data_IF_628171051249
#
_entry.id   IF_628171051249
#
_cell.length_a   1.000
_cell.length_b   1.000
_cell.length_c   1.000
_cell.angle_alpha   90.00
_cell.angle_beta   90.00
_cell.angle_gamma   90.00
#
_symmetry.space_group_name_H-M   'P 1'
#
loop_
_entity.id
_entity.type
_entity.pdbx_description
1 polymer ?
#
# COMPACT_ATOMS: atom_id res chain seq x y z
N UNK A 1 77.62 -11.30 11.28
CA UNK A 1 77.59 -12.41 10.67
C UNK A 1 76.11 -12.05 9.91
N UNK A 2 75.93 -11.58 8.71
CA UNK A 2 75.74 -12.73 7.51
C UNK A 2 74.36 -13.37 7.05
N UNK A 3 74.02 -13.19 5.86
CA UNK A 3 74.23 -12.38 4.88
C UNK A 3 72.99 -12.69 4.08
N UNK A 4 72.00 -11.02 3.20
CA UNK A 4 71.32 -11.08 1.88
C UNK A 4 70.88 -12.00 1.45
N UNK A 5 69.79 -11.98 0.78
CA UNK A 5 70.01 -11.97 -0.55
C UNK A 5 68.65 -11.20 -1.14
N UNK A 6 67.68 -10.42 -1.59
CA UNK A 6 67.73 -9.44 -2.90
C UNK A 6 67.39 -10.75 -4.20
N UNK A 7 66.48 -9.75 -4.90
CA UNK A 7 66.33 -9.24 -6.06
C UNK A 7 65.06 -8.96 -6.87
N UNK A 8 64.97 -8.05 -6.90
CA UNK A 8 63.47 -7.05 -8.16
C UNK A 8 63.58 -7.70 -9.69
N UNK A 9 62.39 -7.13 -9.80
CA UNK A 9 62.30 -7.25 -11.78
C UNK A 9 61.38 -6.86 -12.44
N UNK A 10 60.67 -5.72 -12.41
CA UNK A 10 59.86 -5.49 -13.34
C UNK A 10 60.26 -5.41 -15.06
N UNK A 11 59.36 -5.58 -15.79
CA UNK A 11 59.60 -5.43 -16.92
C UNK A 11 58.55 -5.69 -18.14
N UNK A 12 58.04 -4.46 -18.91
CA UNK A 12 57.14 -4.23 -19.67
C UNK A 12 58.07 -4.66 -21.19
N UNK A 13 57.30 -5.97 -22.08
CA UNK A 13 57.72 -4.65 -23.56
C UNK A 13 56.72 -6.02 -24.38
N UNK A 14 55.95 -4.89 -25.74
CA UNK A 14 55.38 -5.54 -27.11
C UNK A 14 56.33 -6.46 -27.53
N UNK A 15 55.71 -7.38 -28.85
CA UNK A 15 55.53 -7.29 -29.90
C UNK A 15 55.41 -8.29 -31.04
N UNK A 16 54.13 -8.21 -31.49
CA UNK A 16 54.41 -9.22 -32.85
C UNK A 16 54.10 -10.23 -33.50
N UNK A 17 52.68 -10.44 -34.25
CA UNK A 17 52.66 -11.57 -35.44
C UNK A 17 52.97 -13.37 -35.31
N UNK A 18 51.96 -14.00 -35.68
CA UNK A 18 51.20 -13.79 -37.30
C UNK A 18 49.62 -14.44 -37.17
N UNK A 19 49.10 -14.79 -37.92
CA UNK A 19 48.28 -15.10 -38.73
C UNK A 19 47.49 -16.51 -38.48
N UNK A 20 46.19 -16.72 -38.65
CA UNK A 20 45.18 -17.44 -40.04
C UNK A 20 43.74 -17.39 -39.37
N UNK A 21 43.07 -16.55 -40.07
CA UNK A 21 41.59 -16.67 -40.99
C UNK A 21 40.44 -17.68 -40.58
N UNK A 22 39.38 -17.40 -40.37
CA UNK A 22 38.63 -16.22 -41.28
C UNK A 22 37.34 -15.62 -41.02
N UNK A 23 37.01 -14.38 -42.36
CA UNK A 23 36.06 -13.78 -42.16
C UNK A 23 34.48 -14.59 -42.14
N UNK A 24 33.34 -13.68 -41.86
CA UNK A 24 32.72 -12.55 -42.25
C UNK A 24 31.71 -12.41 -41.84
N UNK A 25 30.88 -10.56 -41.48
CA UNK A 25 29.60 -9.93 -40.94
C UNK A 25 29.29 -9.45 -42.09
N UNK A 26 27.84 -9.20 -41.95
CA UNK A 26 26.67 -7.93 -41.92
C UNK A 26 26.31 -7.62 -43.09
N UNK A 27 25.45 -7.43 -43.48
CA UNK A 27 24.44 -6.48 -43.93
C UNK A 27 24.52 -5.47 -45.09
N UNK A 28 23.64 -5.37 -46.17
CA UNK A 28 22.89 -3.53 -46.36
C UNK A 28 22.07 -3.74 -47.57
N UNK A 29 20.71 -3.21 -47.21
CA UNK A 29 19.54 -2.90 -48.49
C UNK A 29 20.82 -2.11 -49.48
N UNK A 30 20.23 -1.48 -50.26
CA UNK A 30 18.93 -0.91 -51.16
C UNK A 30 18.82 -1.14 -52.27
N UNK A 31 17.30 -0.37 -52.57
CA UNK A 31 16.85 0.26 -54.17
C UNK A 31 16.61 -0.29 -55.69
N UNK A 32 15.26 0.12 -55.58
CA UNK A 32 14.83 0.38 -57.31
C UNK A 32 14.18 0.11 -58.66
N UNK A 33 13.50 -0.07 -58.78
CA UNK A 33 12.89 -0.11 -60.25
C UNK A 33 13.24 -0.84 -61.69
N UNK A 34 12.15 -1.33 -62.04
CA UNK A 34 11.85 -1.70 -63.76
C UNK A 34 12.06 -2.49 -64.74
N UNK A 35 11.03 -3.21 -65.36
CA UNK A 35 10.76 -3.00 -66.66
C UNK A 35 10.35 -4.90 -67.14
N UNK A 36 9.12 -4.76 -67.86
CA UNK A 36 8.26 -4.76 -68.71
C UNK A 36 8.83 -6.13 -69.38
N UNK A 37 8.17 -7.41 -70.23
CA UNK A 37 7.85 -7.94 -71.33
C UNK A 37 6.41 -8.90 -71.02
N UNK A 38 5.40 -8.53 -71.90
CA UNK A 38 4.20 -9.69 -72.66
C UNK A 38 4.69 -10.32 -73.41
N UNK A 39 4.36 -12.03 -73.56
CA UNK A 39 4.17 -12.71 -74.39
C UNK A 39 4.04 -14.10 -73.79
N UNK A 40 2.57 -14.79 -74.25
CA UNK A 40 2.21 -15.81 -75.58
C UNK A 40 0.72 -16.08 -75.16
N UNK A 41 0.03 -16.07 -76.03
CA UNK A 41 -1.49 -16.88 -75.81
C UNK A 41 -1.47 -18.27 -75.50
N UNK A 42 -2.51 -19.25 -75.24
CA UNK A 42 -3.17 -20.11 -75.84
C UNK A 42 -4.65 -20.46 -74.90
N UNK A 43 -5.65 -20.58 -75.51
CA UNK A 43 -7.15 -20.68 -74.76
C UNK A 43 -7.31 -21.87 -75.14
N UNK A 44 -8.61 -22.99 -74.89
CA UNK A 44 -9.23 -23.47 -73.88
C UNK A 44 -9.63 -24.78 -73.71
N UNK A 45 -9.97 -25.44 -73.12
CA UNK A 45 -10.67 -27.06 -72.90
C UNK A 45 -11.79 -26.83 -71.46
N UNK A 46 -13.53 -27.03 -72.68
CA UNK A 46 -14.63 -26.68 -72.00
C UNK A 46 -14.99 -27.89 -71.81
N UNK A 47 -15.60 -28.20 -70.41
CA UNK A 47 -16.59 -28.82 -70.17
C UNK A 47 -17.04 -30.51 -70.67
N UNK A 48 -17.46 -31.14 -70.13
CA UNK A 48 -18.08 -32.28 -70.32
C UNK A 48 -18.73 -32.34 -68.69
N UNK A 49 -20.56 -32.19 -68.78
CA UNK A 49 -21.26 -32.46 -67.64
C UNK A 49 -21.81 -33.77 -67.34
N UNK A 50 -21.36 -34.63 -66.54
CA UNK A 50 -22.55 -35.70 -65.53
C UNK A 50 -22.64 -35.52 -64.25
N UNK A 51 -24.02 -35.45 -64.33
CA UNK A 51 -24.67 -35.47 -62.93
C UNK A 51 -24.93 -35.80 -61.63
N UNK A 52 -25.19 -34.92 -60.36
CA UNK A 52 -25.50 -35.08 -59.51
C UNK A 52 -25.18 -35.85 -58.11
N UNK A 53 -25.15 -34.89 -57.07
CA UNK A 53 -25.94 -34.72 -55.58
C UNK A 53 -24.81 -34.27 -54.90
N UNK A 54 -25.59 -33.72 -53.57
CA UNK A 54 -25.27 -32.35 -53.44
C UNK A 54 -24.18 -32.03 -51.80
N UNK A 55 -23.24 -31.49 -52.34
CA UNK A 55 -22.37 -30.72 -51.53
C UNK A 55 -22.99 -29.92 -50.36
N UNK A 56 -23.18 -30.39 -48.88
CA UNK A 56 -23.22 -29.98 -47.70
C UNK A 56 -22.70 -28.81 -47.56
N UNK A 57 -23.12 -27.38 -48.36
CA UNK A 57 -22.42 -26.01 -47.75
C UNK A 57 -22.73 -25.89 -46.30
N UNK A 58 -21.78 -25.54 -45.58
CA UNK A 58 -22.03 -25.03 -44.18
C UNK A 58 -22.80 -24.01 -44.59
N UNK A 59 -23.96 -23.87 -43.94
CA UNK A 59 -25.15 -22.55 -44.28
C UNK A 59 -24.44 -21.58 -42.90
N UNK A 60 -23.94 -20.31 -43.67
CA UNK A 60 -23.42 -19.52 -42.15
C UNK A 60 -24.90 -19.12 -42.10
N UNK A 61 -25.57 -19.66 -40.95
CA UNK A 61 -26.77 -18.98 -40.23
C UNK A 61 -26.35 -17.67 -39.88
N UNK A 62 -26.62 -16.67 -40.88
CA UNK A 62 -26.77 -15.32 -40.52
C UNK A 62 -28.01 -15.20 -39.70
N UNK A 63 -28.34 -15.03 -38.08
CA UNK A 63 -29.44 -14.63 -37.48
C UNK A 63 -29.09 -13.42 -37.69
N UNK A 64 -30.56 -12.93 -38.64
CA UNK A 64 -30.93 -11.66 -39.14
C UNK A 64 -31.81 -11.53 -37.74
N UNK A 65 -31.33 -10.93 -36.71
CA UNK A 65 -31.96 -10.51 -36.14
C UNK A 65 -32.65 -8.92 -36.25
N UNK A 66 -34.08 -9.14 -36.51
CA UNK A 66 -34.57 -8.37 -37.00
C UNK A 66 -34.78 -6.73 -36.46
N UNK A 67 -35.02 -5.99 -37.00
CA UNK A 67 -34.74 -4.71 -36.89
C UNK A 67 -35.58 -3.84 -35.74
N UNK A 68 -36.37 -4.54 -35.40
CA UNK A 68 -37.46 -4.14 -34.33
C UNK A 68 -37.17 -5.04 -33.22
N UNK A 69 -36.36 -5.95 -33.26
CA UNK A 69 -35.89 -6.97 -31.89
C UNK A 69 -34.98 -5.93 -31.59
N UNK A 70 -33.51 -5.58 -32.71
CA UNK A 70 -32.57 -4.65 -32.06
C UNK A 70 -32.81 -3.28 -31.56
N UNK A 71 -33.96 -2.65 -32.08
CA UNK A 71 -34.09 -1.41 -31.76
C UNK A 71 -35.19 -1.75 -29.64
N UNK A 72 -35.59 -3.23 -29.60
CA UNK A 72 -36.37 -3.25 -28.44
C UNK A 72 -34.76 -3.50 -27.40
N UNK A 73 -34.22 -4.70 -27.84
CA UNK A 73 -33.02 -4.84 -27.08
C UNK A 73 -32.04 -3.81 -26.97
N UNK A 74 -31.68 -2.66 -27.76
CA UNK A 74 -30.86 -1.40 -27.66
C UNK A 74 -31.78 -0.68 -26.36
N UNK A 75 -33.78 -0.48 -26.12
CA UNK A 75 -34.04 0.25 -25.31
C UNK A 75 -33.57 -0.38 -24.27
N UNK A 76 -33.55 -1.54 -23.73
CA UNK A 76 -33.60 -2.66 -22.77
C UNK A 76 -31.82 -1.84 -22.48
N UNK A 77 -31.11 -2.21 -23.31
CA UNK A 77 -29.93 -1.83 -22.69
C UNK A 77 -29.16 -0.63 -22.50
N UNK A 78 -30.16 0.58 -23.09
CA UNK A 78 -30.09 1.86 -22.77
C UNK A 78 -30.57 2.16 -20.86
N UNK A 79 -31.80 1.97 -20.81
CA UNK A 79 -32.57 1.41 -19.75
C UNK A 79 -31.27 1.10 -18.55
N UNK A 80 -30.85 -0.11 -18.46
CA UNK A 80 -29.63 -0.33 -18.20
C UNK A 80 -28.06 0.41 -17.49
N UNK A 81 -27.86 0.64 -18.57
CA UNK A 81 -26.64 1.11 -18.71
C UNK A 81 -26.85 2.59 -17.80
N UNK A 82 -28.17 3.78 -18.55
CA UNK A 82 -28.54 4.77 -17.41
C UNK A 82 -28.34 4.49 -16.20
N UNK A 83 -29.28 3.15 -15.73
CA UNK A 83 -29.04 3.02 -14.74
C UNK A 83 -28.22 2.76 -13.47
N UNK A 84 -27.22 1.91 -14.22
CA UNK A 84 -26.03 2.02 -13.45
C UNK A 84 -25.09 2.60 -13.42
N UNK A 85 -24.74 3.81 -14.35
CA UNK A 85 -24.21 4.91 -14.71
C UNK A 85 -24.66 5.50 -13.40
N UNK A 86 -26.49 5.97 -13.26
CA UNK A 86 -26.93 7.02 -12.28
C UNK A 86 -26.34 6.55 -10.73
N UNK A 87 -26.47 5.19 -10.96
CA UNK A 87 -25.93 4.63 -9.46
C UNK A 87 -24.31 4.89 -9.19
N UNK A 88 -23.71 4.58 -9.75
CA UNK A 88 -22.02 4.84 -9.39
C UNK A 88 -22.43 6.83 -9.56
N UNK A 89 -22.23 7.38 -10.28
CA UNK A 89 -22.73 8.84 -10.44
C UNK A 89 -22.97 9.02 -8.88
N UNK A 90 -23.79 8.59 -8.49
CA UNK A 90 -24.30 8.72 -6.76
C UNK A 90 -22.99 8.57 -6.04
N UNK A 91 -22.42 7.49 -6.14
CA UNK A 91 -21.40 6.53 -5.52
C UNK A 91 -19.95 7.62 -5.72
N UNK A 92 -20.00 8.57 -6.71
CA UNK A 92 -19.05 9.24 -6.74
C UNK A 92 -19.13 10.94 -6.33
N UNK A 93 -19.95 10.78 -6.30
CA UNK A 93 -20.81 12.21 -5.80
C UNK A 93 -20.84 12.23 -4.17
N UNK A 94 -21.28 11.00 -3.76
CA UNK A 94 -20.84 10.57 -2.04
C UNK A 94 -19.26 10.89 -1.87
N UNK A 95 -18.44 10.04 -2.03
CA UNK A 95 -17.47 10.14 -2.26
C UNK A 95 -16.65 11.89 -2.07
N UNK A 96 -17.31 12.64 -3.18
CA UNK A 96 -17.03 14.24 -3.05
C UNK A 96 -17.34 14.59 -1.62
N UNK A 97 -17.95 14.05 -1.62
CA UNK A 97 -18.76 15.04 0.10
C UNK A 97 -17.77 15.46 1.43
N UNK A 98 -17.53 16.43 1.78
CA UNK A 98 -16.58 16.27 2.96
C UNK A 98 -17.01 15.78 4.20
N UNK A 99 -18.32 15.48 4.03
CA UNK A 99 -18.98 15.01 5.47
C UNK A 99 -18.98 13.20 5.30
N UNK A 100 -18.41 12.54 3.88
CA UNK A 100 -18.75 11.18 3.92
C UNK A 100 -17.44 10.59 3.90
N UNK A 101 -17.84 9.40 5.37
CA UNK A 101 -16.39 9.25 6.11
C UNK A 101 -16.10 8.01 4.74
N UNK A 102 -14.69 7.74 4.21
CA UNK A 102 -14.54 7.18 3.52
C UNK A 102 -14.61 5.79 3.26
N UNK A 103 -15.51 5.26 4.44
CA UNK A 103 -15.38 4.09 4.91
C UNK A 103 -17.15 3.52 5.57
N UNK A 104 -18.13 4.06 4.86
CA UNK A 104 -19.67 3.48 4.92
C UNK A 104 -20.15 2.47 4.15
N UNK A 105 -18.76 1.82 3.25
CA UNK A 105 -19.42 1.15 1.85
C UNK A 105 -19.23 -0.35 2.93
N UNK A 106 -19.78 -0.26 3.66
CA UNK A 106 -20.69 -1.82 3.61
C UNK A 106 -21.93 -2.01 2.58
N UNK A 107 -21.31 -1.96 1.42
CA UNK A 107 -22.19 -2.28 0.37
C UNK A 107 -21.64 -3.46 -0.44
N UNK A 108 -22.21 -4.80 0.31
CA UNK A 108 -22.16 -6.15 -0.28
C UNK A 108 -21.17 -6.08 -0.86
N UNK A 109 -20.40 -7.54 -0.87
CA UNK A 109 -19.60 -8.26 -1.23
C UNK A 109 -19.54 -7.62 -2.88
N UNK A 110 -18.25 -6.92 -3.06
CA UNK A 110 -18.22 -6.60 -4.72
C UNK A 110 -17.95 -7.99 -5.15
N UNK A 111 -18.82 -8.21 -6.18
CA UNK A 111 -18.84 -9.66 -6.99
C UNK A 111 -17.56 -8.82 -8.18
N UNK A 112 -16.23 -9.70 -8.24
CA UNK A 112 -15.18 -8.79 -8.88
C UNK A 112 -15.26 -8.58 -10.54
N UNK A 113 -16.80 -8.48 -11.02
CA UNK A 113 -17.15 -7.95 -12.18
C UNK A 113 -17.72 -6.96 -11.91
N UNK A 114 -18.05 -6.39 -11.25
CA UNK A 114 -18.65 -5.12 -10.88
C UNK A 114 -17.42 -3.80 -10.93
N UNK A 115 -15.85 -4.37 -10.36
CA UNK A 115 -14.81 -3.60 -10.41
C UNK A 115 -14.21 -2.69 -11.82
N UNK A 116 -14.78 -4.00 -13.09
CA UNK A 116 -14.13 -3.43 -13.81
C UNK A 116 -15.44 -2.46 -14.84
N UNK A 117 -16.55 -2.47 -14.31
CA UNK A 117 -17.63 -1.69 -14.42
C UNK A 117 -17.46 0.07 -13.98
N UNK A 118 -16.89 -0.12 -12.89
CA UNK A 118 -16.69 0.94 -11.96
C UNK A 118 -15.90 1.99 -12.18
N UNK A 119 -14.62 1.08 -13.12
CA UNK A 119 -13.35 1.49 -13.47
C UNK A 119 -13.99 2.54 -15.09
N UNK A 120 -14.60 1.70 -15.43
CA UNK A 120 -15.56 2.46 -17.00
C UNK A 120 -15.93 3.10 -16.69
N UNK A 121 -17.07 3.81 -15.49
CA UNK A 121 -17.82 4.66 -15.36
C UNK A 121 -17.17 5.86 -14.70
N UNK A 122 -15.97 5.36 -14.13
CA UNK A 122 -15.32 6.48 -13.55
C UNK A 122 -14.58 7.27 -14.83
N UNK A 123 -13.73 6.60 -15.85
CA UNK A 123 -12.98 6.92 -16.91
C UNK A 123 -13.97 8.10 -17.92
N UNK A 124 -15.47 7.44 -18.29
CA UNK A 124 -16.22 8.46 -18.33
C UNK A 124 -16.76 9.04 -17.78
N UNK A 125 -16.74 9.05 -16.98
CA UNK A 125 -17.22 10.44 -15.60
C UNK A 125 -15.96 11.19 -16.03
N UNK A 126 -14.44 11.33 -16.01
CA UNK A 126 -13.76 11.69 -15.29
C UNK A 126 -13.78 13.11 -16.71
N UNK A 127 -13.62 12.00 -17.93
CA UNK A 127 -13.94 13.04 -19.67
C UNK A 127 -15.12 13.57 -19.44
N UNK A 128 -16.20 13.13 -18.82
CA UNK A 128 -17.45 14.17 -19.00
C UNK A 128 -17.30 15.61 -18.36
N UNK A 129 -16.34 15.32 -16.66
CA UNK A 129 -15.86 16.29 -16.28
C UNK A 129 -15.06 17.44 -16.45
N UNK A 130 -13.63 17.10 -17.52
CA UNK A 130 -13.00 17.99 -18.19
C UNK A 130 -13.80 18.44 -19.44
N UNK A 131 -14.53 17.81 -20.11
CA UNK A 131 -15.09 18.53 -21.23
C UNK A 131 -16.13 19.62 -20.45
N UNK A 132 -16.98 19.50 -19.84
CA UNK A 132 -17.07 20.61 -18.63
C UNK A 132 -16.26 22.07 -18.30
N UNK A 133 -14.85 21.85 -18.01
CA UNK A 133 -14.64 22.48 -17.62
C UNK A 133 -14.16 22.82 -16.38
N UNK A 134 -14.29 21.14 -15.66
CA UNK A 134 -14.57 20.73 -14.16
C UNK A 134 -12.76 20.23 -13.94
N UNK A 135 -11.92 20.53 -14.89
CA UNK A 135 -10.87 19.58 -14.26
C UNK A 135 -10.42 19.36 -12.93
N UNK A 136 -10.20 20.42 -12.30
CA UNK A 136 -9.80 20.41 -10.41
C UNK A 136 -10.95 19.37 -9.96
N UNK A 137 -12.43 19.07 -10.54
CA UNK A 137 -13.30 18.36 -9.62
C UNK A 137 -12.90 16.86 -9.88
N UNK A 138 -12.65 16.19 -11.72
CA UNK A 138 -12.25 15.44 -11.81
C UNK A 138 -10.98 14.93 -11.17
N UNK A 139 -9.68 16.04 -11.22
CA UNK A 139 -8.40 15.36 -10.42
C UNK A 139 -8.79 14.65 -9.29
N UNK A 140 -9.95 15.51 -8.13
CA UNK A 140 -10.05 15.50 -6.87
C UNK A 140 -11.04 13.92 -6.67
N UNK A 141 -11.91 14.10 -8.15
CA UNK A 141 -12.47 12.75 -8.17
C UNK A 141 -11.79 11.04 -7.64
N UNK A 142 -10.51 11.43 -8.79
CA UNK A 142 -9.77 10.25 -9.50
C UNK A 142 -8.51 10.14 -8.54
N UNK A 143 -8.00 10.91 -7.77
CA UNK A 143 -7.53 11.14 -6.29
C UNK A 143 -8.37 10.12 -5.31
N UNK A 144 -9.22 10.45 -5.27
CA UNK A 144 -10.59 10.34 -4.17
C UNK A 144 -10.37 8.51 -4.47
N UNK A 145 -10.83 8.00 -6.01
CA UNK A 145 -11.02 7.42 -6.41
C UNK A 145 -10.11 6.18 -5.95
N UNK A 146 -8.78 6.28 -6.61
CA UNK A 146 -7.54 5.84 -6.57
C UNK A 146 -7.19 5.27 -4.76
N UNK A 147 -7.47 6.39 -4.33
CA UNK A 147 -7.33 5.98 -2.43
C UNK A 147 -8.33 5.40 -1.88
N UNK A 148 -9.08 5.35 -2.42
CA UNK A 148 -10.30 4.09 -1.93
C UNK A 148 -10.14 2.69 -2.38
N UNK A 149 -9.52 2.77 -3.79
CA UNK A 149 -9.21 1.10 -3.83
C UNK A 149 -8.19 0.59 -3.08
N UNK A 150 -6.61 1.62 -2.71
CA UNK A 150 -5.64 1.32 -1.92
C UNK A 150 -6.01 0.97 -0.61
N UNK A 151 -6.94 1.48 -0.15
CA UNK A 151 -7.94 1.68 1.06
C UNK A 151 -8.18 0.30 1.34
N UNK A 152 -9.15 -0.29 0.37
CA UNK A 152 -9.78 -1.55 0.05
C UNK A 152 -8.72 -2.44 -0.06
N UNK A 153 -7.47 -2.67 -0.37
CA UNK A 153 -6.53 -3.37 -0.68
C UNK A 153 -5.51 -3.35 0.54
N UNK A 154 -5.58 -2.35 1.49
CA UNK A 154 -4.55 -2.32 2.63
C UNK A 154 -5.26 -2.97 3.80
N UNK A 155 -6.91 -2.65 3.99
CA UNK A 155 -7.31 -3.31 4.87
C UNK A 155 -7.96 -4.82 4.79
N UNK A 156 -7.71 -5.00 3.41
CA UNK A 156 -7.72 -6.85 3.06
C UNK A 156 -6.40 -7.42 3.84
N UNK A 157 -5.21 -6.91 2.96
CA UNK A 157 -4.67 -7.26 3.61
C UNK A 157 -3.58 -6.94 5.06
N UNK A 158 -4.06 -6.46 5.66
CA UNK A 158 -4.10 -5.83 7.20
C UNK A 158 -4.96 -6.83 7.74
N UNK A 159 -6.41 -7.07 7.55
CA UNK A 159 -7.20 -8.40 8.29
C UNK A 159 -6.48 -9.35 7.82
N UNK A 160 -6.49 -9.58 6.78
CA UNK A 160 -5.40 -11.22 6.79
C UNK A 160 -4.61 -11.39 7.73
N UNK A 161 -3.50 -10.66 7.62
CA UNK A 161 -2.48 -10.60 8.44
C UNK A 161 -2.81 -10.66 9.65
N UNK A 162 -3.87 -9.78 10.50
CA UNK A 162 -4.15 -9.69 12.18
C UNK A 162 -5.36 -10.35 12.25
N UNK A 163 -5.82 -11.03 11.41
CA UNK A 163 -7.18 -12.05 11.82
C UNK A 163 -7.10 -13.46 12.74
N UNK A 164 -5.56 -13.81 12.80
CA UNK A 164 -5.04 -14.87 13.28
C UNK A 164 -4.24 -14.81 13.98
N UNK A 165 -3.90 -15.27 15.32
CA UNK A 165 -3.08 -15.11 16.42
C UNK A 165 -2.47 -16.57 16.94
N UNK A 166 -1.13 -16.55 16.85
CA UNK A 166 -0.67 -18.09 16.89
C UNK A 166 -0.68 -18.24 18.51
N UNK A 167 -1.03 -19.03 19.20
CA UNK A 167 -1.25 -19.89 20.68
C UNK A 167 0.40 -20.61 20.97
N UNK A 168 1.04 -19.52 21.32
CA UNK A 168 2.74 -20.55 21.81
C UNK A 168 3.51 -20.39 21.17
N UNK A 169 4.99 -21.09 21.70
CA UNK A 169 6.17 -20.78 20.98
C UNK A 169 6.46 -21.59 19.93
N UNK A 170 5.45 -22.99 19.71
CA UNK A 170 5.90 -24.08 18.85
C UNK A 170 5.34 -23.59 17.49
N UNK A 171 6.15 -23.87 16.68
CA UNK A 171 5.75 -24.38 15.42
C UNK A 171 4.63 -24.95 15.04
N UNK A 172 3.88 -25.62 15.50
CA UNK A 172 2.55 -26.22 15.54
C UNK A 172 1.38 -25.75 16.68
N UNK A 173 1.29 -24.42 16.71
CA UNK A 173 0.21 -23.85 17.38
C UNK A 173 -1.00 -23.90 17.06
N UNK A 174 -2.09 -23.57 17.44
CA UNK A 174 -3.72 -23.52 16.87
C UNK A 174 -3.26 -22.11 16.55
N UNK A 175 -3.93 -21.68 15.65
CA UNK A 175 -3.99 -20.99 15.17
C UNK A 175 -5.39 -19.84 15.54
N UNK A 176 -5.55 -19.29 16.37
CA UNK A 176 -6.84 -18.68 17.01
C UNK A 176 -6.91 -17.63 16.38
N UNK A 177 -8.78 -17.17 16.39
CA UNK A 177 -9.38 -15.73 15.87
C UNK A 177 -8.80 -15.11 17.06
N UNK A 178 -8.02 -13.67 16.73
CA UNK A 178 -7.75 -12.69 17.13
C UNK A 178 -9.55 -12.17 17.85
N UNK A 179 -10.54 -12.23 17.67
CA UNK A 179 -11.78 -11.57 18.09
C UNK A 179 -12.16 -12.50 18.64
N UNK A 180 -12.03 -13.49 18.53
CA UNK A 180 -12.52 -14.74 19.88
C UNK A 180 -12.00 -14.52 21.40
N UNK A 181 -10.55 -14.84 21.07
CA UNK A 181 -9.72 -14.62 22.06
C UNK A 181 -9.25 -13.48 22.76
N UNK A 182 -10.28 -12.11 22.25
CA UNK A 182 -9.41 -10.88 22.84
C UNK A 182 -10.05 -10.36 24.00
N UNK A 183 -9.76 -9.96 25.12
CA UNK A 183 -10.57 -9.28 25.89
C UNK A 183 -9.75 -7.88 25.98
N UNK A 184 -10.41 -7.25 26.43
CA UNK A 184 -10.43 -5.34 26.45
C UNK A 184 -9.06 -5.25 27.71
N UNK A 185 -8.21 -4.93 27.16
CA UNK A 185 -7.62 -4.26 28.39
C UNK A 185 -7.56 -2.93 28.87
N UNK A 186 -7.88 -2.59 30.45
CA UNK A 186 -7.44 -1.88 30.97
C UNK A 186 -6.39 -0.69 31.12
N UNK A 187 -6.87 -0.19 30.12
CA UNK A 187 -5.57 1.14 29.45
C UNK A 187 -5.84 2.29 30.51
N UNK A 188 -4.95 3.26 31.19
CA UNK A 188 -5.20 4.24 31.74
C UNK A 188 -4.31 5.53 31.26
N UNK A 189 -4.79 6.80 31.38
CA UNK A 189 -3.68 7.63 30.97
C UNK A 189 -2.41 7.63 31.90
N UNK A 190 -1.68 8.07 31.87
CA UNK A 190 -0.16 7.82 32.43
C UNK A 190 0.14 9.03 33.01
N UNK A 191 0.70 9.10 34.00
CA UNK A 191 1.55 10.54 34.43
C UNK A 191 2.68 10.91 33.48
N UNK A 192 2.86 12.00 33.43
CA UNK A 192 4.14 12.19 32.57
C UNK A 192 5.28 12.81 33.38
N UNK A 193 4.98 12.33 34.71
CA UNK A 193 5.80 12.59 35.84
C UNK A 193 7.14 11.67 36.30
N UNK A 194 8.38 12.30 35.58
CA UNK A 194 9.65 10.73 35.94
C UNK A 194 9.58 9.92 35.44
N UNK A 195 9.74 9.27 34.58
CA UNK A 195 10.17 7.73 34.03
C UNK A 195 11.05 7.14 34.83
N UNK A 196 10.54 6.43 35.96
CA UNK A 196 11.12 6.18 36.91
C UNK A 196 11.39 4.85 36.50
N UNK A 197 13.14 4.96 36.24
CA UNK A 197 14.43 3.70 35.83
C UNK A 197 14.20 2.45 36.91
N UNK A 198 13.42 2.32 37.76
CA UNK A 198 13.32 1.33 38.53
C UNK A 198 12.50 0.08 37.54
N UNK A 199 12.89 -1.00 38.48
CA UNK A 199 12.63 -2.20 37.95
C UNK A 199 10.63 -2.64 37.60
N UNK A 200 10.63 -3.24 36.49
CA UNK A 200 9.71 -3.25 36.10
C UNK A 200 8.59 -3.66 37.35
N UNK A 201 9.27 -4.98 37.91
CA UNK A 201 8.07 -5.23 39.59
C UNK A 201 7.80 -3.95 40.43
N UNK A 202 8.30 -3.21 40.67
CA UNK A 202 7.88 -2.11 41.03
C UNK A 202 7.01 -0.69 40.83
N UNK A 203 7.36 -0.90 39.40
CA UNK A 203 6.19 -0.42 38.70
C UNK A 203 4.89 -0.41 38.61
N UNK A 204 4.51 -1.80 38.55
CA UNK A 204 3.68 -2.75 39.12
C UNK A 204 2.64 -2.25 39.92
N UNK A 205 3.96 -2.45 41.38
CA UNK A 205 3.55 -2.38 42.46
C UNK A 205 2.84 -0.94 42.87
N UNK A 206 3.65 0.31 42.39
CA UNK A 206 3.34 1.52 42.63
C UNK A 206 1.95 1.67 41.84
N UNK A 207 1.73 1.50 40.58
CA UNK A 207 0.29 1.36 39.79
C UNK A 207 -0.81 0.74 40.59
N UNK A 208 -0.53 -0.72 41.12
CA UNK A 208 -1.59 -1.33 41.59
C UNK A 208 -1.69 -0.91 43.04
N UNK A 209 -0.82 -0.13 43.95
CA UNK A 209 -1.25 0.80 45.18
C UNK A 209 -2.16 2.27 44.68
N UNK A 210 -2.30 2.01 43.62
CA UNK A 210 -3.37 3.51 43.61
C UNK A 210 -4.42 3.05 43.56
N UNK A 211 -5.68 4.12 44.12
CA UNK A 211 -6.63 4.15 44.33
C UNK A 211 -7.40 4.19 42.89
N UNK A 212 -8.90 3.05 42.16
CA UNK A 212 -9.42 3.24 41.29
C UNK A 212 -9.81 4.99 40.81
N UNK A 213 -10.21 5.80 41.92
CA UNK A 213 -10.03 6.83 41.78
C UNK A 213 -9.65 8.21 41.17
N UNK A 214 -8.58 7.35 41.04
CA UNK A 214 -7.32 8.79 40.73
C UNK A 214 -7.29 8.55 39.26
N UNK A 215 -7.38 7.10 38.14
CA UNK A 215 -7.05 7.01 37.05
C UNK A 215 -8.08 7.10 36.13
N UNK A 216 -7.89 7.82 34.98
CA UNK A 216 -8.95 7.79 33.58
C UNK A 216 -8.55 6.74 32.79
N UNK A 217 -9.81 5.57 33.01
CA UNK A 217 -9.68 4.67 32.38
C UNK A 217 -9.63 5.35 30.73
N UNK A 218 -9.00 4.82 29.52
CA UNK A 218 -9.09 5.28 28.22
C UNK A 218 -9.70 3.58 27.32
N UNK A 219 -10.25 3.62 26.49
CA UNK A 219 -10.33 2.48 25.32
C UNK A 219 -9.17 2.52 24.07
N UNK A 220 -8.95 1.64 24.11
CA UNK A 220 -8.04 1.40 22.91
C UNK A 220 -8.48 2.13 21.73
N UNK A 221 -9.73 1.73 21.23
CA UNK A 221 -10.04 2.54 19.84
C UNK A 221 -10.43 3.96 19.91
N UNK A 222 -9.86 4.39 21.51
CA UNK A 222 -10.51 5.95 21.63
C UNK A 222 -9.21 7.02 21.80
N UNK A 223 -7.99 6.44 22.03
CA UNK A 223 -6.57 6.82 21.90
C UNK A 223 -6.27 7.97 20.63
N UNK A 224 -7.27 8.69 19.85
CA UNK A 224 -7.24 9.53 18.97
C UNK A 224 -8.50 10.53 18.87
N UNK A 225 -9.29 9.89 19.57
CA UNK A 225 -10.78 10.54 19.79
C UNK A 225 -10.47 12.42 20.46
N UNK A 226 -9.70 12.83 21.13
CA UNK A 226 -8.60 13.98 20.95
C UNK A 226 -8.09 14.79 19.96
N UNK A 227 -8.51 15.37 19.21
CA UNK A 227 -7.73 16.21 18.23
C UNK A 227 -6.71 16.78 18.47
N UNK A 228 -6.57 17.19 19.70
CA UNK A 228 -5.20 17.55 20.42
C UNK A 228 -4.44 16.73 20.30
N UNK A 229 -4.33 15.52 20.61
CA UNK A 229 -3.68 14.14 20.79
C UNK A 229 -3.12 13.89 19.09
N UNK A 230 -1.79 14.23 18.91
CA UNK A 230 -0.99 13.62 17.55
C UNK A 230 -0.48 12.16 18.06
N UNK A 231 0.20 12.33 18.83
CA UNK A 231 1.31 11.22 19.83
C UNK A 231 1.02 10.43 21.36
N UNK A 232 0.47 9.22 20.98
CA UNK A 232 0.63 8.27 22.01
C UNK A 232 1.55 7.60 22.15
N UNK A 233 1.95 7.60 23.40
CA UNK A 233 3.18 6.42 23.64
C UNK A 233 2.63 5.54 25.02
N UNK A 234 2.28 4.27 24.24
CA UNK A 234 1.94 2.93 25.36
C UNK A 234 2.79 2.45 26.33
N UNK A 235 3.07 2.38 27.37
CA UNK A 235 3.84 1.77 27.65
C UNK A 235 3.43 0.91 28.86
N UNK A 236 4.17 -0.83 28.70
CA UNK A 236 3.73 -1.74 29.68
C UNK A 236 4.73 -2.81 29.91
N UNK A 237 4.62 -3.56 30.75
CA UNK A 237 5.76 -4.25 30.76
C UNK A 237 5.33 -5.51 29.94
N UNK A 238 6.68 -6.32 29.83
CA UNK A 238 6.20 -7.57 28.65
C UNK A 238 5.32 -8.33 29.17
N UNK A 239 5.22 -9.09 28.15
CA UNK A 239 3.71 -9.74 28.09
C UNK A 239 2.19 -9.28 28.68
N UNK A 240 2.26 -7.76 28.92
CA UNK A 240 0.88 -7.44 29.15
C UNK A 240 -0.31 -6.66 28.11
N UNK A 241 0.34 -7.78 26.72
CA UNK A 241 -0.76 -7.45 25.91
C UNK A 241 -0.88 -5.91 24.76
N UNK A 242 0.05 -4.91 24.67
CA UNK A 242 0.65 -4.33 24.10
C UNK A 242 0.61 -4.17 22.57
N UNK A 243 0.88 -5.42 21.98
CA UNK A 243 1.12 -5.71 20.77
C UNK A 243 0.06 -6.50 20.28
N UNK A 244 -0.68 -7.04 21.08
CA UNK A 244 -2.13 -7.59 20.81
C UNK A 244 -3.32 -6.81 20.93
N UNK A 245 -3.42 -5.61 21.63
CA UNK A 245 -4.20 -4.52 21.63
C UNK A 245 -3.78 -3.48 20.15
N UNK A 246 -2.55 -3.68 19.56
CA UNK A 246 -2.09 -2.93 18.40
C UNK A 246 -3.02 -4.06 17.18
N UNK A 247 -2.89 -4.72 17.18
CA UNK A 247 -3.38 -6.14 16.23
C UNK A 247 -4.72 -5.88 16.15
N UNK A 248 -5.68 -5.62 17.55
CA UNK A 248 -6.85 -5.73 17.86
C UNK A 248 -7.41 -4.50 17.09
N UNK A 249 -6.60 -3.06 17.24
CA UNK A 249 -7.08 -2.05 16.77
C UNK A 249 -7.20 -1.79 15.15
N UNK A 250 -5.95 -2.35 14.87
CA UNK A 250 -6.11 -2.63 13.51
C UNK A 250 -6.70 -3.59 12.60
N UNK A 251 -7.34 -4.90 13.37
CA UNK A 251 -8.48 -5.60 12.56
C UNK A 251 -9.67 -5.09 12.91
N UNK A 252 -10.04 -4.15 13.91
CA UNK A 252 -11.20 -3.59 13.93
C UNK A 252 -11.89 -2.40 13.11
N UNK A 253 -10.38 -1.33 12.41
CA UNK A 253 -10.16 -0.49 11.86
C UNK A 253 -10.43 -1.64 10.39
N UNK A 254 -9.55 -2.80 9.90
CA UNK A 254 -10.35 -3.43 8.87
C UNK A 254 -11.18 -3.97 8.40
N UNK A 255 -11.94 -4.30 9.66
CA UNK A 255 -13.01 -4.96 9.80
C UNK A 255 -14.67 -4.10 9.13
N UNK A 256 -14.28 -2.95 9.82
CA UNK A 256 -15.23 -1.85 9.55
C UNK A 256 -16.29 -1.63 10.97
N UNK A 257 -15.25 -2.22 11.64
CA UNK A 257 -16.31 -2.26 13.22
C UNK A 257 -15.74 -0.48 14.04
N UNK A 258 -14.63 0.04 13.93
CA UNK A 258 -13.85 1.41 14.51
C UNK A 258 -12.99 1.94 14.06
N UNK A 259 -12.93 3.26 14.21
CA UNK A 259 -11.88 4.04 13.73
C UNK A 259 -12.24 4.39 12.02
N UNK A 260 -13.58 4.63 11.50
CA UNK A 260 -13.51 4.39 10.17
C UNK A 260 -13.71 6.00 10.02
N UNK A 261 -13.22 6.39 10.40
CA UNK A 261 -13.01 8.23 10.41
C UNK A 261 -11.11 8.37 9.65
N UNK A 262 -10.45 7.10 10.01
CA UNK A 262 -9.06 7.04 9.71
C UNK A 262 -8.79 6.47 7.90
N UNK A 263 -8.15 7.24 7.26
CA UNK A 263 -8.28 6.99 5.71
C UNK A 263 -7.15 5.52 5.88
N UNK A 264 -5.73 5.97 6.15
CA UNK A 264 -5.07 4.71 6.40
C UNK A 264 -3.96 4.68 7.65
N UNK A 265 -4.23 3.48 7.66
CA UNK A 265 -2.99 2.84 8.91
C UNK A 265 -1.95 1.74 8.59
N UNK A 266 -0.93 2.58 8.80
CA UNK A 266 0.16 1.65 8.85
C UNK A 266 1.08 1.65 9.85
N UNK A 267 1.20 0.45 10.11
CA UNK A 267 1.83 -0.93 11.22
C UNK A 267 3.33 -0.74 10.94
N UNK A 268 4.27 -0.19 11.38
CA UNK A 268 5.88 -0.74 11.65
C UNK A 268 6.47 -0.83 12.93
N UNK A 269 6.11 -2.57 12.54
CA UNK A 269 7.65 -3.38 13.97
C UNK A 269 9.05 -2.84 13.83
N UNK A 270 8.93 -2.08 15.13
CA UNK A 270 10.64 -1.72 15.01
C UNK A 270 10.97 -3.19 14.62
N UNK A 271 10.93 -4.37 15.73
CA UNK A 271 11.58 -5.68 14.62
C UNK A 271 11.96 -5.43 13.14
N UNK A 272 11.33 -5.21 12.41
CA UNK A 272 10.99 -5.55 10.91
C UNK A 272 11.97 -4.05 10.42
N UNK A 273 11.78 -2.62 10.72
CA UNK A 273 12.19 -1.27 10.78
C UNK A 273 13.87 -1.71 10.67
N UNK A 274 14.07 -2.33 11.90
CA UNK A 274 15.94 -2.76 11.88
C UNK A 274 16.79 -3.43 11.20
N UNK A 275 16.07 -4.26 10.09
CA UNK A 275 16.15 -5.15 9.21
C UNK A 275 16.45 -3.90 7.89
N UNK A 276 16.20 -2.51 7.76
CA UNK A 276 16.62 -1.66 6.69
C UNK A 276 17.40 -0.70 7.18
N UNK A 277 18.12 -0.60 8.05
CA UNK A 277 18.77 0.62 8.72
C UNK A 277 20.06 0.66 7.96
N UNK A 278 20.19 -0.10 7.32
CA UNK A 278 21.75 0.38 6.13
C UNK A 278 21.33 0.60 5.24
N UNK A 279 20.09 1.03 4.68
CA UNK A 279 19.22 1.24 3.38
C UNK A 279 18.65 2.76 3.43
N UNK A 280 19.18 3.80 2.40
CA UNK A 280 18.47 4.76 2.33
C UNK A 280 17.53 4.75 1.00
N UNK A 281 16.18 5.33 1.98
CA UNK A 281 15.09 5.18 1.22
C UNK A 281 14.39 6.77 1.36
N UNK A 282 13.04 7.35 0.92
CA UNK A 282 12.23 7.69 0.83
C UNK A 282 11.11 7.15 2.12
N UNK A 283 10.41 8.23 2.48
CA UNK A 283 9.08 7.32 3.41
C UNK A 283 8.11 7.07 2.16
N UNK A 284 7.86 7.07 1.38
CA UNK A 284 7.57 6.24 -0.06
C UNK A 284 7.64 5.03 -0.12
N UNK A 285 9.33 4.83 -0.07
CA UNK A 285 9.50 3.91 -0.33
C UNK A 285 10.20 2.89 1.06
N UNK A 286 9.65 3.15 1.88
CA UNK A 286 9.11 2.57 3.62
C UNK A 286 8.09 2.13 3.10
N UNK A 287 7.35 3.04 3.01
CA UNK A 287 5.88 2.14 3.01
C UNK A 287 5.69 0.81 1.88
N UNK A 288 6.12 1.54 0.46
CA UNK A 288 5.62 0.39 -0.29
C UNK A 288 6.94 -0.91 -0.30
N UNK A 289 7.63 -1.11 0.64
CA UNK A 289 8.46 -2.05 1.41
C UNK A 289 7.56 -3.00 2.09
N UNK A 290 6.67 -2.23 3.06
CA UNK A 290 5.84 -2.65 4.20
C UNK A 290 4.31 -2.97 3.76
N UNK A 291 4.24 -2.43 2.59
CA UNK A 291 2.74 -2.42 1.79
C UNK A 291 2.96 -2.77 0.62
N UNK A 292 2.99 -3.35 -0.12
CA UNK A 292 3.73 -3.60 -1.53
C UNK A 292 1.98 -3.16 -2.80
N UNK A 293 1.17 -3.43 -1.98
CA UNK A 293 -0.54 -3.03 -2.36
C UNK A 293 -0.07 -1.59 -2.70
N UNK A 294 0.18 -1.21 -1.95
CA UNK A 294 0.11 0.90 -2.30
C UNK A 294 1.50 1.26 -3.19
N UNK A 295 2.02 -0.11 -4.28
CA UNK A 295 3.22 0.50 -4.86
C UNK A 295 3.04 1.66 -5.71
N UNK A 296 1.80 1.82 -6.04
CA UNK A 296 1.30 2.07 -7.63
C UNK A 296 1.04 4.02 -7.14
N UNK A 297 1.09 3.88 -5.49
CA UNK A 297 0.06 5.13 -5.04
C UNK A 297 1.80 5.97 -5.21
N UNK A 298 1.66 7.07 -6.12
CA UNK A 298 2.83 7.73 -6.18
C UNK A 298 2.99 9.07 -4.76
N UNK A 299 1.80 9.29 -4.10
CA UNK A 299 1.80 10.59 -3.64
C UNK A 299 1.09 9.77 -2.28
N UNK A 300 1.28 10.33 -0.81
CA UNK A 300 -0.06 10.42 0.33
C UNK A 300 0.30 11.83 0.51
N UNK A 301 -1.16 12.35 0.21
CA UNK A 301 -1.55 13.70 0.38
C UNK A 301 -2.07 13.61 1.81
N UNK A 302 -1.40 13.78 2.94
CA UNK A 302 -1.91 13.68 4.13
C UNK A 302 -2.75 15.12 4.71
N UNK A 303 -2.80 16.18 4.02
CA UNK A 303 -3.97 16.68 4.47
C UNK A 303 -5.06 16.69 3.69
N UNK A 304 -5.21 15.75 2.60
CA UNK A 304 -6.57 15.16 2.50
C UNK A 304 -7.29 13.40 3.01
N UNK A 305 -6.11 13.33 3.67
CA UNK A 305 -6.33 12.00 4.40
C UNK A 305 -5.67 11.93 5.63
N UNK A 306 -6.54 11.23 6.61
CA UNK A 306 -6.68 10.92 8.23
C UNK A 306 -5.65 9.97 8.13
N UNK A 307 -4.45 9.85 8.80
CA UNK A 307 -3.56 8.85 8.33
C UNK A 307 -2.84 8.58 10.09
N UNK A 308 -2.60 7.37 10.02
CA UNK A 308 -2.18 6.58 11.72
C UNK A 308 -1.17 5.60 11.06
N UNK A 309 0.11 5.94 11.58
CA UNK A 309 1.08 5.24 12.08
C UNK A 309 1.53 5.00 13.24
N UNK A 310 1.44 3.62 13.50
CA UNK A 310 1.95 2.54 14.48
C UNK A 310 3.12 1.90 14.67
N UNK A 311 3.83 2.60 15.27
CA UNK A 311 5.13 1.83 15.98
C UNK A 311 5.35 1.11 16.65
N UNK A 312 4.99 -0.73 16.61
CA UNK A 312 4.98 -1.55 17.46
C UNK A 312 6.52 -1.68 18.15
N UNK A 313 6.49 -1.94 19.35
CA UNK A 313 7.77 -2.63 20.09
C UNK A 313 9.20 -1.58 19.83
N UNK A 314 9.09 -0.23 20.43
CA UNK A 314 10.13 0.09 20.60
C UNK A 314 11.57 -0.15 21.41
N UNK A 315 10.86 -0.88 22.29
CA UNK A 315 11.77 -1.83 23.14
C UNK A 315 12.36 -2.78 22.42
N UNK A 316 12.20 -2.85 21.27
CA UNK A 316 12.86 -3.77 20.18
C UNK A 316 14.00 -3.03 19.11
N UNK A 317 13.63 -1.56 18.91
CA UNK A 317 14.09 -0.47 18.03
C UNK A 317 15.88 -0.94 18.65
N UNK A 318 16.83 -0.72 17.84
CA UNK A 318 18.10 -0.71 17.70
C UNK A 318 18.48 0.37 16.57
N UNK A 319 18.10 0.92 16.19
CA UNK A 319 17.85 2.22 15.45
C UNK A 319 18.37 3.28 16.55
N UNK A 320 19.85 4.45 16.28
CA UNK A 320 20.06 4.89 17.05
C UNK A 320 19.17 6.36 17.92
N UNK A 321 18.17 6.77 17.18
CA UNK A 321 16.77 7.90 17.08
C UNK A 321 17.57 9.12 17.40
N UNK A 322 18.69 9.53 17.03
CA UNK A 322 19.37 10.63 17.27
C UNK A 322 18.43 12.00 17.46
N UNK A 323 18.01 12.37 17.84
CA UNK A 323 16.60 13.33 17.49
C UNK A 323 17.37 14.62 17.55
N UNK A 324 18.31 14.68 18.04
CA UNK A 324 19.01 16.33 18.05
C UNK A 324 19.88 15.90 16.68
N UNK A 325 20.49 15.32 16.00
CA UNK A 325 21.53 15.49 15.20
C UNK A 325 20.88 15.32 14.14
N UNK A 326 20.02 14.52 14.01
CA UNK A 326 19.24 14.36 12.31
C UNK A 326 18.94 15.38 11.66
N UNK A 327 19.02 15.30 10.59
CA UNK A 327 18.64 16.49 9.74
C UNK A 327 16.99 16.69 9.46
N UNK A 328 16.75 17.87 9.50
CA UNK A 328 15.38 18.33 8.96
C UNK A 328 14.60 17.45 8.13
N UNK A 329 13.96 16.45 7.79
CA UNK A 329 13.17 16.32 6.32
C UNK A 329 12.12 16.45 6.68
N UNK A 330 11.18 17.14 5.47
CA UNK A 330 10.07 17.28 5.27
C UNK A 330 8.95 16.66 4.19
N UNK A 331 10.18 16.38 3.01
CA UNK A 331 9.67 15.62 1.72
C UNK A 331 9.27 14.55 1.45
N UNK A 332 8.52 13.28 1.45
CA UNK A 332 7.76 12.37 1.68
C UNK A 332 8.73 11.89 0.82
N UNK A 333 9.36 12.09 -0.61
CA UNK A 333 9.93 11.48 -1.69
C UNK A 333 11.96 11.69 -1.35
N UNK A 334 12.32 12.58 -0.29
CA UNK A 334 13.71 12.24 -0.48
C UNK A 334 14.16 11.42 -0.07
N UNK A 335 15.37 11.20 -0.40
CA UNK A 335 15.83 9.65 0.46
C UNK A 335 17.00 9.71 1.69
N UNK A 336 16.49 9.17 2.86
CA UNK A 336 16.98 9.05 3.96
C UNK A 336 17.31 8.50 4.91
N UNK A 337 18.01 7.82 5.77
CA UNK A 337 18.04 6.33 6.59
C UNK A 337 17.07 6.66 7.10
N UNK A 338 17.02 5.49 7.88
CA UNK A 338 15.37 4.70 8.47
C UNK A 338 15.18 5.83 9.70
N UNK A 339 16.14 5.78 10.65
CA UNK A 339 16.79 6.92 11.62
C UNK A 339 16.16 8.29 11.36
N UNK A 340 16.72 8.49 10.65
CA UNK A 340 16.11 10.08 9.89
C UNK A 340 15.19 10.34 9.46
N UNK A 341 14.36 8.88 8.73
CA UNK A 341 12.86 8.98 8.62
C UNK A 341 12.34 8.81 9.88
N UNK A 342 12.09 8.17 10.91
CA UNK A 342 11.70 8.43 12.35
C UNK A 342 11.33 9.13 12.78
N UNK A 343 12.42 9.86 13.07
CA UNK A 343 12.97 11.22 14.21
C UNK A 343 12.22 12.45 13.66
N UNK A 344 12.26 12.21 12.43
CA UNK A 344 11.15 13.39 11.58
C UNK A 344 9.50 13.30 11.97
N UNK A 345 9.01 11.79 11.71
CA UNK A 345 8.13 11.12 11.37
C UNK A 345 7.49 11.66 13.00
N UNK A 346 8.25 11.41 14.72
CA UNK A 346 7.69 11.71 15.62
C UNK A 346 8.09 12.88 15.84
N UNK A 347 8.59 13.92 15.21
CA UNK A 347 8.89 15.37 15.52
C UNK A 347 7.73 15.80 14.67
N UNK A 348 7.38 15.45 13.74
CA UNK A 348 6.46 15.82 13.19
C UNK A 348 6.61 17.10 11.64
N UNK A 349 8.04 16.96 11.77
CA UNK A 349 8.86 17.84 10.16
C UNK A 349 8.55 16.83 9.02
N UNK A 350 8.15 15.57 9.14
CA UNK A 350 7.35 14.54 8.31
C UNK A 350 6.36 14.15 8.25
N UNK A 351 5.43 14.49 7.14
CA UNK A 351 3.59 14.17 7.75
C UNK A 351 3.07 14.56 9.22
N UNK A 352 2.78 15.80 9.09
CA UNK A 352 2.81 16.94 10.66
C UNK A 352 1.45 16.47 10.99
N UNK A 353 0.62 16.37 9.90
CA UNK A 353 -0.81 16.03 10.35
C UNK A 353 -1.37 14.06 10.22
N UNK A 354 -0.14 13.32 10.49
CA UNK A 354 -0.58 12.31 10.73
C UNK A 354 -0.43 11.91 12.31
N UNK A 355 -1.35 10.78 12.58
CA UNK A 355 -1.36 10.24 14.04
C UNK A 355 -0.16 9.25 14.13
N UNK A 356 0.30 9.13 15.73
CA UNK A 356 1.39 8.31 15.79
C UNK A 356 1.00 7.28 16.86
N UNK A 357 1.13 6.28 16.76
CA UNK A 357 0.70 5.54 18.16
C UNK A 357 2.52 4.74 18.84
N UNK A 358 2.86 4.57 19.52
CA UNK A 358 4.13 4.26 19.46
C UNK A 358 3.91 3.01 21.07
N UNK A 359 4.45 2.08 20.85
CA UNK A 359 4.50 1.06 22.14
C UNK A 359 5.89 0.85 22.52
N UNK A 360 5.98 0.86 24.03
CA UNK A 360 6.68 0.34 24.67
C UNK A 360 6.82 -0.34 25.89
N UNK A 361 7.96 -0.85 26.28
CA UNK A 361 8.27 -1.09 27.80
C UNK A 361 9.53 -0.05 28.65
N UNK A 362 8.63 0.32 30.07
CA UNK A 362 8.61 1.16 30.46
C UNK A 362 10.26 1.82 30.00
N UNK A 363 11.62 0.72 30.21
CA UNK A 363 12.77 0.91 30.35
C UNK A 363 13.40 1.09 28.53
N UNK A 364 12.66 1.59 27.89
CA UNK A 364 12.84 1.87 26.59
C UNK A 364 12.22 3.18 25.97
N UNK A 365 11.13 3.47 26.76
CA UNK A 365 10.52 4.90 26.49
C UNK A 365 11.08 6.07 27.01
N UNK A 366 12.22 6.11 27.22
CA UNK A 366 13.33 7.21 27.61
C UNK A 366 13.93 7.60 26.19
N UNK A 367 13.77 6.57 25.15
CA UNK A 367 14.48 7.06 23.76
C UNK A 367 13.61 7.50 23.27
N UNK A 368 12.49 8.23 23.30
CA UNK A 368 11.21 9.06 22.56
C UNK A 368 11.46 10.44 24.04
N UNK A 369 12.18 11.37 23.72
CA UNK A 369 12.00 13.04 24.04
C UNK A 369 10.44 13.31 24.74
N UNK A 370 10.25 13.58 25.70
CA UNK A 370 8.95 14.00 26.10
C UNK A 370 8.27 15.24 25.66
N UNK A 371 8.75 15.90 24.73
CA UNK A 371 8.41 16.95 24.03
C UNK A 371 7.86 15.96 22.64
N UNK A 372 8.35 14.79 22.29
CA UNK A 372 8.20 14.24 21.26
C UNK A 372 6.75 13.37 21.46
N UNK A 373 5.87 13.56 22.82
CA UNK A 373 5.12 13.01 23.04
C UNK A 373 3.67 13.55 23.79
N UNK A 374 2.34 13.47 23.13
CA UNK A 374 1.02 14.27 23.52
C UNK A 374 0.70 13.45 24.77
N UNK A 375 0.65 12.25 24.53
CA UNK A 375 -0.45 11.04 25.78
C UNK A 375 0.78 10.27 25.59
N UNK A 376 0.81 10.15 27.35
CA UNK A 376 1.42 8.71 28.34
C UNK A 376 0.11 7.84 28.17
N UNK A 377 0.47 6.68 28.25
CA UNK A 377 -1.08 5.33 28.12
C UNK A 377 -0.08 4.32 29.05
#
# INVERSE_FOLDING_TARGET
MTSNMSVSGEQDLKKDERMMEGKRSDSTEPSCVSMKSDWSMDHPITFRDVASSPDVRPQKKKSNLSRNQLDSIFKELEHKVITLIKNELKRFRKLLSPDYPACTEREVEDEEDLQSVREGVLKITLHVLKNMNHTDLANTLHNKSVASVYQTDLKSSLREKFKRINEGISQHGSSALLNEIYTDLYITEGWSGDINNEHEVRQIETVSRKPATQETPIKCNELFKDKSIRRVLTNGVAGIGKTVSVQKFILDWAEGKANQDITFMFPFPFRELNLMEQRNLSLMDLLHHFFPEMRELELLDCDCYTVVLIFDGLDECRLPLKFQKNERLCDVTESASVDVLLTNLIKGNLLPSALLWITSRPGAANQIPPECVDQVT
#
